data_IF_029083218548
#
_entry.id   IF_029083218548
#
_cell.length_a   1.000
_cell.length_b   1.000
_cell.length_c   1.000
_cell.angle_alpha   90.00
_cell.angle_beta   90.00
_cell.angle_gamma   90.00
#
_symmetry.space_group_name_H-M   'P 1'
#
loop_
_entity.id
_entity.type
_entity.pdbx_description
1 polymer ?
#
# COMPACT_ATOMS: atom_id res chain seq x y z
N UNK A 1 -68.45 -17.36 16.74
CA UNK A 1 -66.52 -18.11 16.79
C UNK A 1 -65.90 -16.97 16.77
N UNK A 2 -65.06 -16.88 18.33
CA UNK A 2 -63.76 -15.45 18.43
C UNK A 2 -62.46 -16.12 17.98
N UNK A 3 -62.51 -16.14 17.29
CA UNK A 3 -60.71 -16.37 16.72
C UNK A 3 -59.76 -15.38 17.35
N UNK A 4 -58.85 -15.75 18.67
CA UNK A 4 -57.83 -15.02 19.23
C UNK A 4 -56.53 -15.27 18.28
N UNK A 5 -56.17 -14.02 18.07
CA UNK A 5 -54.72 -13.72 17.36
C UNK A 5 -53.77 -13.30 18.73
N UNK A 6 -52.97 -14.17 19.05
CA UNK A 6 -52.47 -13.81 20.10
C UNK A 6 -50.61 -14.44 19.75
N UNK A 7 -50.36 -13.79 18.46
CA UNK A 7 -48.50 -13.77 18.39
C UNK A 7 -47.92 -12.41 18.14
N UNK A 8 -46.62 -12.95 18.92
CA UNK A 8 -45.26 -12.46 18.96
C UNK A 8 -44.97 -10.73 19.16
N UNK A 9 -45.17 -10.16 20.11
CA UNK A 9 -44.83 -8.83 21.31
C UNK A 9 -43.48 -9.73 21.77
N UNK A 10 -43.45 -10.91 22.31
CA UNK A 10 -42.12 -11.39 23.39
C UNK A 10 -40.98 -11.88 22.66
N UNK A 11 -41.83 -12.11 21.13
CA UNK A 11 -39.84 -13.62 20.22
C UNK A 11 -39.76 -11.54 19.97
N UNK A 12 -39.86 -10.70 19.78
CA UNK A 12 -39.51 -9.51 18.72
C UNK A 12 -38.69 -8.83 20.30
N UNK A 13 -38.82 -8.96 21.17
CA UNK A 13 -38.17 -8.83 22.60
C UNK A 13 -36.83 -9.42 22.44
N UNK A 14 -36.97 -10.57 22.98
CA UNK A 14 -35.94 -11.36 23.08
C UNK A 14 -34.99 -11.67 21.64
N UNK A 15 -35.48 -11.28 21.02
CA UNK A 15 -34.60 -11.69 19.31
C UNK A 15 -33.31 -10.21 19.33
N UNK A 16 -34.14 -9.20 19.89
CA UNK A 16 -33.39 -8.13 19.99
C UNK A 16 -32.24 -7.70 20.90
N UNK A 17 -33.09 -8.08 22.49
CA UNK A 17 -32.25 -8.76 23.91
C UNK A 17 -30.52 -9.68 23.67
N UNK A 18 -30.61 -10.58 22.52
CA UNK A 18 -29.74 -11.39 22.37
C UNK A 18 -28.92 -10.82 21.47
N UNK A 19 -29.43 -10.40 20.76
CA UNK A 19 -28.28 -9.50 19.32
C UNK A 19 -27.38 -8.38 20.22
N UNK A 20 -28.23 -8.00 21.11
CA UNK A 20 -27.54 -6.62 22.27
C UNK A 20 -26.49 -7.03 22.93
N UNK A 21 -27.14 -8.79 23.64
CA UNK A 21 -25.73 -9.50 24.77
C UNK A 21 -24.73 -9.75 23.01
N UNK A 22 -24.81 -10.70 22.45
CA UNK A 22 -24.02 -10.68 21.20
C UNK A 22 -23.30 -9.81 20.66
N UNK A 23 -23.62 -8.41 20.25
CA UNK A 23 -22.85 -7.34 20.28
C UNK A 23 -22.04 -7.00 21.45
N UNK A 24 -22.47 -6.96 22.56
CA UNK A 24 -21.80 -6.72 23.83
C UNK A 24 -20.64 -7.27 24.23
N UNK A 25 -20.94 -8.70 24.11
CA UNK A 25 -19.86 -9.57 24.25
C UNK A 25 -18.42 -9.90 22.99
N UNK A 26 -19.02 -9.59 21.45
CA UNK A 26 -18.18 -8.98 21.04
C UNK A 26 -17.43 -8.06 21.05
N UNK A 27 -17.70 -6.85 21.92
CA UNK A 27 -16.96 -5.56 21.88
C UNK A 27 -15.71 -5.43 23.45
N UNK A 28 -16.56 -6.73 24.15
CA UNK A 28 -15.76 -6.84 25.40
C UNK A 28 -14.74 -7.75 24.72
N UNK A 29 -14.51 -8.66 24.20
CA UNK A 29 -14.25 -9.70 23.40
C UNK A 29 -12.86 -8.63 22.62
N UNK A 30 -12.93 -8.11 21.64
CA UNK A 30 -12.16 -7.15 21.04
C UNK A 30 -11.50 -6.52 22.00
N UNK A 31 -11.81 -5.96 22.75
CA UNK A 31 -11.28 -4.50 23.89
C UNK A 31 -10.50 -5.79 24.51
N UNK A 32 -10.76 -7.03 25.44
CA UNK A 32 -9.56 -8.06 25.94
C UNK A 32 -8.54 -8.49 24.79
N UNK A 33 -8.69 -8.14 23.35
CA UNK A 33 -7.57 -8.73 22.57
C UNK A 33 -6.65 -7.52 21.98
N UNK A 34 -7.07 -6.33 22.12
CA UNK A 34 -6.20 -4.49 21.79
C UNK A 34 -5.97 -4.71 22.83
N UNK A 35 -5.94 -4.77 24.43
CA UNK A 35 -5.53 -4.87 25.48
C UNK A 35 -3.78 -5.90 25.41
N UNK A 36 -4.24 -6.94 25.53
CA UNK A 36 -3.20 -8.09 25.49
C UNK A 36 -2.08 -7.74 23.90
N UNK A 37 -2.59 -7.02 22.90
CA UNK A 37 -1.63 -6.70 21.73
C UNK A 37 -0.78 -5.74 22.23
N UNK A 38 -1.19 -4.61 22.63
CA UNK A 38 -0.77 -3.32 23.10
C UNK A 38 0.34 -3.69 24.48
N UNK A 39 0.57 -4.70 25.39
CA UNK A 39 1.16 -5.19 26.64
C UNK A 39 2.15 -6.06 25.45
N UNK A 40 2.16 -6.83 24.94
CA UNK A 40 3.07 -7.20 24.01
C UNK A 40 3.89 -6.89 23.08
N UNK A 41 3.68 -5.54 22.61
CA UNK A 41 3.80 -4.54 21.59
C UNK A 41 4.70 -3.71 22.83
N UNK A 42 4.80 -3.59 23.95
CA UNK A 42 5.33 -3.03 24.84
C UNK A 42 6.59 -4.12 25.17
N UNK A 43 6.28 -5.42 25.64
CA UNK A 43 7.13 -6.38 25.98
C UNK A 43 8.05 -6.39 24.59
N UNK A 44 8.05 -6.13 23.43
CA UNK A 44 9.11 -6.63 22.00
C UNK A 44 9.25 -5.09 22.05
N UNK A 45 9.78 -3.93 22.93
CA UNK A 45 10.33 -2.56 23.02
C UNK A 45 9.67 -1.85 21.74
N UNK A 46 8.42 -1.92 21.23
CA UNK A 46 7.98 -1.19 20.20
C UNK A 46 7.77 0.05 20.78
N UNK A 47 7.35 1.41 20.15
CA UNK A 47 7.36 2.95 20.93
C UNK A 47 6.18 3.11 20.36
N UNK A 48 5.40 4.06 21.38
CA UNK A 48 4.01 4.39 21.36
C UNK A 48 4.04 4.67 19.53
N UNK A 49 4.89 5.55 18.87
CA UNK A 49 4.83 5.74 17.84
C UNK A 49 4.84 4.84 16.46
N UNK A 50 5.01 3.78 16.59
CA UNK A 50 4.64 2.98 16.11
C UNK A 50 3.56 1.93 16.23
N UNK A 51 3.56 1.87 17.74
CA UNK A 51 2.45 1.08 18.13
C UNK A 51 1.29 0.37 17.31
N UNK A 52 0.71 1.66 16.70
CA UNK A 52 -0.49 1.44 15.89
C UNK A 52 0.01 0.20 14.83
N UNK A 53 0.41 0.86 14.19
CA UNK A 53 1.51 -0.16 13.30
C UNK A 53 1.88 -1.71 13.31
N UNK A 54 2.49 -1.60 14.24
CA UNK A 54 3.16 -3.10 14.97
C UNK A 54 1.76 -3.99 15.01
N UNK A 55 0.63 -3.62 15.69
CA UNK A 55 -0.99 -4.45 15.69
C UNK A 55 -1.39 -4.75 14.35
N UNK A 56 -0.95 -3.89 13.73
CA UNK A 56 -1.44 -4.49 12.12
C UNK A 56 -0.25 -5.03 11.17
N UNK A 57 1.02 -5.45 11.98
CA UNK A 57 1.67 -6.05 11.28
C UNK A 57 1.58 -7.14 10.10
N UNK A 58 0.81 -8.11 10.77
CA UNK A 58 0.53 -9.18 9.43
C UNK A 58 0.00 -8.54 8.45
N UNK A 59 -0.82 -7.26 8.89
CA UNK A 59 -1.50 -6.99 6.96
C UNK A 59 -0.44 -6.10 6.44
N UNK A 60 0.61 -5.91 7.35
CA UNK A 60 2.01 -5.07 6.36
C UNK A 60 2.57 -6.46 5.84
N UNK A 61 2.95 -7.71 6.44
CA UNK A 61 3.49 -8.55 6.26
C UNK A 61 3.38 -10.02 6.72
N UNK A 62 2.77 -10.97 5.70
CA UNK A 62 1.61 -12.17 6.31
C UNK A 62 2.99 -13.02 6.71
N UNK A 63 4.18 -12.74 6.94
CA UNK A 63 5.16 -13.56 7.22
C UNK A 63 5.93 -12.70 8.21
N UNK A 64 5.02 -11.51 9.03
CA UNK A 64 6.20 -11.13 9.66
C UNK A 64 6.94 -11.70 10.55
N UNK A 65 6.84 -12.78 11.46
CA UNK A 65 7.27 -13.75 12.62
C UNK A 65 8.11 -14.35 12.28
N UNK A 66 8.67 -14.49 10.79
CA UNK A 66 9.29 -15.51 10.10
C UNK A 66 10.88 -14.56 9.91
N UNK A 67 10.97 -13.10 10.41
CA UNK A 67 12.30 -12.30 10.74
C UNK A 67 12.23 -11.20 9.79
N UNK A 68 11.20 -10.64 9.21
CA UNK A 68 11.02 -9.28 8.60
C UNK A 68 11.53 -8.29 9.82
N UNK A 69 12.06 -7.70 9.00
CA UNK A 69 12.89 -6.16 9.28
C UNK A 69 12.32 -5.08 8.89
N UNK A 70 12.33 -3.97 9.97
CA UNK A 70 11.14 -2.82 9.94
C UNK A 70 11.75 -1.55 11.01
N UNK A 71 12.18 -0.63 10.13
CA UNK A 71 12.37 0.37 10.64
C UNK A 71 11.28 1.53 11.17
N UNK A 72 11.63 2.15 11.99
CA UNK A 72 10.55 3.34 12.54
C UNK A 72 9.72 3.71 10.66
N UNK A 73 10.40 4.65 10.17
CA UNK A 73 9.57 4.69 9.06
C UNK A 73 9.36 3.55 8.02
N UNK A 74 9.52 2.52 8.15
CA UNK A 74 8.75 1.22 7.16
C UNK A 74 7.97 1.17 7.56
N UNK A 75 7.31 1.16 9.11
CA UNK A 75 5.68 1.06 10.09
C UNK A 75 5.06 1.39 9.58
N UNK A 76 5.61 3.10 8.88
CA UNK A 76 4.41 3.87 8.24
C UNK A 76 4.31 4.14 7.08
N UNK A 77 5.51 3.44 6.13
CA UNK A 77 5.57 3.68 4.92
C UNK A 77 5.02 2.72 4.06
N UNK A 78 5.33 1.23 4.90
CA UNK A 78 5.15 -0.02 3.81
C UNK A 78 3.78 -0.18 3.45
N UNK A 79 3.66 -0.69 2.03
CA UNK A 79 2.11 -0.73 1.72
C UNK A 79 1.54 -1.79 2.20
N UNK A 80 0.52 -1.98 2.75
CA UNK A 80 -0.05 -3.24 3.18
C UNK A 80 0.17 -3.98 2.33
N UNK A 81 0.45 -5.55 2.36
CA UNK A 81 0.92 -6.71 1.79
C UNK A 81 -0.57 -7.00 0.56
N UNK A 82 -1.78 -6.85 0.92
CA UNK A 82 -2.63 -7.23 0.10
C UNK A 82 -2.68 -6.30 -1.29
N UNK A 83 -2.33 -4.62 -0.92
CA UNK A 83 -2.37 -3.51 -1.69
C UNK A 83 -1.53 -4.05 -2.74
N UNK A 84 -0.06 -4.16 -2.13
CA UNK A 84 1.17 -4.03 -2.91
C UNK A 84 0.67 -5.58 -4.31
N UNK A 85 -0.02 -6.52 -3.45
CA UNK A 85 -0.57 -7.69 -3.99
C UNK A 85 -1.32 -7.25 -5.67
N UNK A 86 -2.37 -5.93 -5.03
CA UNK A 86 -2.83 -5.64 -6.47
C UNK A 86 -1.70 -4.83 -7.37
N UNK A 87 -1.06 -3.76 -6.71
CA UNK A 87 -0.41 -3.24 -8.02
C UNK A 87 0.51 -4.57 -8.47
N UNK A 88 1.30 -5.17 -7.87
CA UNK A 88 1.89 -6.55 -8.82
C UNK A 88 1.03 -6.88 -9.89
N UNK A 89 -0.24 -7.43 -9.95
CA UNK A 89 -1.48 -8.31 -10.53
C UNK A 89 -1.45 -6.71 -11.60
N UNK A 90 -1.33 -6.17 -11.46
CA UNK A 90 -1.97 -4.70 -12.36
C UNK A 90 -0.76 -4.00 -13.19
N UNK A 91 0.53 -3.93 -12.72
CA UNK A 91 1.72 -3.99 -13.19
C UNK A 91 1.99 -4.41 -14.99
N UNK A 92 1.37 -5.59 -15.25
CA UNK A 92 1.28 -6.57 -16.35
C UNK A 92 2.78 -7.06 -16.86
N UNK A 93 3.72 -7.06 -16.01
CA UNK A 93 4.97 -7.80 -16.51
C UNK A 93 6.02 -7.03 -16.57
N UNK A 94 7.09 -7.78 -16.71
CA UNK A 94 8.12 -7.38 -17.48
C UNK A 94 9.53 -7.08 -16.32
N UNK A 95 10.11 -5.76 -16.57
CA UNK A 95 11.12 -5.36 -15.11
C UNK A 95 10.36 -3.93 -14.86
N UNK A 96 10.26 -4.42 -13.69
CA UNK A 96 9.61 -3.09 -13.29
C UNK A 96 10.80 -2.64 -12.10
N UNK A 97 10.75 -1.33 -12.34
CA UNK A 97 11.37 -0.07 -11.11
C UNK A 97 10.90 0.23 -10.18
N UNK A 98 11.25 -0.06 -9.13
CA UNK A 98 10.51 0.49 -7.88
C UNK A 98 11.57 1.44 -7.31
N UNK A 99 11.21 2.66 -7.62
CA UNK A 99 11.80 3.88 -7.56
C UNK A 99 12.25 4.29 -5.59
N UNK A 100 11.31 3.72 -4.99
CA UNK A 100 11.72 4.41 -3.82
C UNK A 100 11.10 2.98 -2.79
N UNK A 101 12.11 1.70 -2.56
CA UNK A 101 11.56 0.82 -2.44
C UNK A 101 11.30 0.44 -0.98
N UNK A 102 11.85 1.49 -0.23
CA UNK A 102 11.93 1.11 1.86
C UNK A 102 12.18 -0.05 2.01
N UNK A 103 11.25 -0.93 2.53
CA UNK A 103 11.87 -2.08 3.23
C UNK A 103 10.79 -2.97 2.46
N UNK A 104 11.01 -2.66 1.36
CA UNK A 104 10.81 -4.14 0.27
C UNK A 104 9.43 -4.41 0.08
N UNK A 105 7.86 -3.66 0.44
CA UNK A 105 6.80 -3.90 0.79
C UNK A 105 6.35 -4.18 -1.06
N UNK A 106 6.47 -3.53 -2.16
CA UNK A 106 5.81 -3.53 -3.21
C UNK A 106 6.93 -4.66 -3.93
N UNK A 107 8.18 -4.27 -3.79
CA UNK A 107 9.09 -4.64 -4.40
C UNK A 107 9.15 -6.44 -3.95
N UNK A 108 9.00 -6.69 -3.46
CA UNK A 108 8.81 -8.05 -2.72
C UNK A 108 7.63 -8.85 -3.50
N UNK A 109 6.51 -8.37 -3.79
CA UNK A 109 4.99 -8.62 -4.13
C UNK A 109 5.55 -8.23 -5.94
N UNK A 110 6.00 -7.46 -6.59
CA UNK A 110 6.59 -7.65 -7.97
C UNK A 110 7.25 -9.13 -8.30
N UNK A 111 8.38 -9.66 -6.99
CA UNK A 111 8.93 -10.25 -7.37
C UNK A 111 8.20 -12.01 -7.00
N UNK A 112 7.43 -11.73 -6.09
CA UNK A 112 6.63 -12.90 -6.33
C UNK A 112 5.80 -13.42 -7.39
N UNK A 113 5.41 -12.32 -8.56
CA UNK A 113 4.79 -12.52 -9.40
C UNK A 113 5.55 -12.72 -10.97
N UNK A 114 7.17 -13.36 -10.61
CA UNK A 114 7.90 -13.59 -11.07
C UNK A 114 8.34 -12.48 -12.24
N UNK A 115 8.16 -11.23 -11.80
CA UNK A 115 8.96 -9.76 -12.54
C UNK A 115 10.12 -9.76 -12.02
N UNK A 116 11.38 -9.83 -12.43
CA UNK A 116 12.32 -8.67 -12.14
C UNK A 116 12.43 -7.83 -11.64
N UNK A 117 12.96 -7.12 -10.49
CA UNK A 117 12.42 -5.66 -9.96
C UNK A 117 14.19 -5.17 -9.72
N UNK A 118 14.61 -4.16 -10.21
CA UNK A 118 15.23 -2.57 -9.59
C UNK A 118 14.66 -2.01 -8.30
N UNK A 119 15.03 -2.50 -7.43
CA UNK A 119 14.54 -1.88 -6.08
C UNK A 119 15.89 -0.80 -5.71
N UNK A 120 15.17 0.45 -5.50
CA UNK A 120 16.30 1.37 -5.29
C UNK A 120 15.64 2.26 -4.12
N UNK A 121 16.45 2.38 -3.25
CA UNK A 121 16.47 3.60 -1.79
C UNK A 121 17.46 4.24 -1.65
N UNK A 122 17.56 5.83 -1.27
CA UNK A 122 18.42 6.03 -1.03
C UNK A 122 19.19 6.14 0.00
N UNK A 123 18.06 5.14 0.94
CA UNK A 123 19.15 4.81 2.23
C UNK A 123 19.83 3.51 2.19
N UNK A 124 20.99 3.52 2.41
CA UNK A 124 21.42 2.08 2.52
C UNK A 124 20.82 1.50 4.11
N UNK A 125 20.41 1.66 4.50
CA UNK A 125 19.48 0.64 5.47
C UNK A 125 18.43 0.28 5.28
N UNK A 126 17.91 0.54 4.27
CA UNK A 126 16.39 0.67 3.85
C UNK A 126 16.51 -0.23 2.98
N UNK A 127 17.53 -0.59 2.06
CA UNK A 127 18.26 -1.22 1.26
C UNK A 127 18.63 -2.94 1.67
N UNK A 128 18.91 -2.97 2.87
CA UNK A 128 19.11 -4.24 3.93
C UNK A 128 18.57 -4.38 4.13
N UNK A 129 17.32 -3.99 4.47
CA UNK A 129 16.34 -3.95 5.51
C UNK A 129 14.84 -4.72 4.19
N UNK A 130 15.14 -4.07 3.12
CA UNK A 130 14.21 -5.21 1.65
C UNK A 130 15.22 -5.97 1.36
N UNK A 131 16.42 -6.23 1.17
CA UNK A 131 17.16 -7.53 0.79
C UNK A 131 17.04 -8.50 1.95
N UNK A 132 16.56 -8.40 2.62
CA UNK A 132 16.52 -9.08 4.47
C UNK A 132 15.11 -9.69 4.00
N UNK A 133 14.02 -8.92 3.66
CA UNK A 133 12.73 -9.08 3.72
C UNK A 133 12.12 -9.64 2.45
N UNK A 134 12.97 -9.87 1.61
CA UNK A 134 13.28 -10.33 0.05
C UNK A 134 13.33 -12.01 0.56
N UNK A 135 14.29 -11.99 1.42
CA UNK A 135 14.95 -13.28 1.64
C UNK A 135 13.70 -14.65 2.62
N UNK A 136 13.12 -13.50 3.11
CA UNK A 136 12.04 -13.95 3.77
C UNK A 136 11.26 -14.77 3.19
N UNK A 137 10.54 -13.91 2.05
CA UNK A 137 9.42 -13.89 0.94
C UNK A 137 10.31 -15.37 0.06
N UNK A 138 11.93 -15.64 -0.23
CA UNK A 138 12.52 -16.38 -0.81
C UNK A 138 12.48 -15.67 -2.72
N UNK A 139 12.46 -14.50 -2.73
CA UNK A 139 12.40 -13.73 -3.90
C UNK A 139 13.74 -13.04 -4.31
N UNK A 140 14.72 -13.02 -3.07
CA UNK A 140 16.01 -12.00 -3.22
C UNK A 140 16.60 -11.87 -4.75
N UNK A 141 16.37 -13.20 -5.13
CA UNK A 141 17.36 -13.71 -6.79
C UNK A 141 16.09 -13.02 -7.85
N UNK A 142 15.01 -12.31 -7.60
CA UNK A 142 14.59 -11.82 -8.87
C UNK A 142 14.63 -10.04 -8.61
N UNK A 143 15.44 -9.58 -7.58
CA UNK A 143 15.68 -8.09 -7.16
C UNK A 143 17.06 -7.87 -7.42
N UNK A 144 17.25 -6.67 -7.69
CA UNK A 144 18.54 -5.92 -8.26
C UNK A 144 18.29 -4.80 -7.24
N UNK A 145 19.32 -4.95 -6.02
CA UNK A 145 18.94 -3.69 -4.96
C UNK A 145 20.09 -2.69 -5.46
N UNK A 146 19.61 -1.73 -5.17
CA UNK A 146 20.31 -0.59 -5.72
C UNK A 146 20.00 0.87 -4.28
N UNK A 147 21.42 0.84 -3.61
CA UNK A 147 21.68 2.31 -3.04
C UNK A 147 21.89 3.32 -3.86
N UNK A 148 20.90 4.11 -3.98
CA UNK A 148 20.90 5.80 -4.32
C UNK A 148 19.85 6.88 -5.06
N UNK A 149 20.19 7.43 -5.33
CA UNK A 149 18.89 8.28 -5.58
C UNK A 149 18.33 7.95 -7.06
N UNK A 150 16.85 7.86 -6.77
CA UNK A 150 16.29 7.07 -8.45
C UNK A 150 16.48 8.71 -9.10
N UNK A 151 16.71 9.98 -9.06
CA UNK A 151 16.62 10.58 -9.76
C UNK A 151 18.05 10.73 -10.73
N UNK A 152 18.73 10.81 -10.01
CA UNK A 152 20.09 10.71 -10.24
C UNK A 152 20.63 9.44 -11.64
N UNK A 153 19.76 8.06 -11.16
CA UNK A 153 20.00 7.01 -12.07
C UNK A 153 19.16 6.91 -12.68
N UNK A 154 17.87 7.45 -12.57
CA UNK A 154 16.59 7.22 -13.45
C UNK A 154 17.21 7.48 -15.50
N UNK A 155 17.72 8.93 -15.44
CA UNK A 155 18.44 8.84 -17.03
C UNK A 155 19.35 7.21 -17.98
N UNK A 156 19.66 6.28 -16.74
CA UNK A 156 20.31 5.66 -17.45
C UNK A 156 19.34 3.84 -17.19
N UNK A 157 18.33 3.87 -16.30
CA UNK A 157 17.57 3.01 -16.17
C UNK A 157 16.62 2.42 -17.50
N UNK A 158 16.36 1.30 -17.89
CA UNK A 158 15.34 0.86 -18.83
C UNK A 158 14.10 0.08 -18.37
N UNK A 159 13.22 -0.15 -17.90
CA UNK A 159 12.21 -0.90 -17.53
C UNK A 159 10.69 -0.72 -18.27
N UNK A 160 9.96 -1.96 -17.79
CA UNK A 160 8.76 -2.12 -18.41
C UNK A 160 7.73 -1.28 -18.04
N UNK A 161 8.07 -1.10 -16.52
CA UNK A 161 7.13 -0.38 -15.50
C UNK A 161 7.85 0.52 -14.38
N UNK A 162 7.65 1.88 -13.68
CA UNK A 162 7.65 2.19 -12.80
C UNK A 162 7.17 2.79 -12.23
N UNK A 163 7.17 2.11 -10.77
CA UNK A 163 6.65 1.99 -9.68
C UNK A 163 7.13 3.42 -8.85
N UNK A 164 6.59 4.35 -8.40
CA UNK A 164 6.52 5.29 -7.96
C UNK A 164 6.03 5.33 -6.56
N UNK A 165 6.25 5.49 -5.21
CA UNK A 165 5.46 5.12 -3.60
C UNK A 165 6.71 6.47 -2.77
N UNK A 166 6.61 7.73 -3.00
CA UNK A 166 7.52 8.33 -2.31
C UNK A 166 7.36 8.60 -1.32
N UNK A 167 7.86 9.48 -0.29
CA UNK A 167 7.50 9.93 0.65
C UNK A 167 6.67 10.50 0.92
N UNK A 168 5.96 10.44 2.09
CA UNK A 168 4.07 11.35 1.89
C UNK A 168 4.87 12.24 3.23
N UNK A 169 5.77 12.68 3.76
CA UNK A 169 6.33 13.06 4.97
C UNK A 169 5.77 12.46 6.40
N UNK A 170 5.86 11.38 6.27
CA UNK A 170 5.18 10.51 7.52
C UNK A 170 3.65 10.81 8.00
N UNK A 171 3.28 9.98 9.33
CA UNK A 171 2.20 9.84 9.60
C UNK A 171 1.30 11.30 9.61
N UNK A 172 2.17 12.96 9.86
CA UNK A 172 1.25 13.82 9.63
C UNK A 172 0.82 14.25 8.22
N UNK A 173 1.19 13.27 7.59
CA UNK A 173 0.13 14.03 5.70
C UNK A 173 -1.14 13.99 6.30
N UNK A 174 -1.41 13.08 7.14
CA UNK A 174 -3.37 13.20 7.36
C UNK A 174 -3.85 14.67 7.91
N UNK A 175 -2.57 15.17 8.43
CA UNK A 175 -3.24 17.03 8.87
C UNK A 175 -3.52 17.38 7.82
N UNK A 176 -3.62 17.22 6.67
CA UNK A 176 -3.53 17.82 5.47
C UNK A 176 -4.86 17.68 4.65
N UNK A 177 -5.66 18.64 4.64
CA UNK A 177 -7.10 17.88 4.09
C UNK A 177 -7.21 17.74 2.36
N UNK A 178 -6.36 19.03 1.67
CA UNK A 178 -6.20 18.71 0.26
C UNK A 178 -4.29 18.56 0.32
N UNK A 179 -3.80 17.29 0.40
CA UNK A 179 -2.63 17.01 -0.46
C UNK A 179 -2.32 17.12 -1.86
N UNK A 180 -1.34 18.14 -2.10
CA UNK A 180 -1.10 18.38 -3.77
C UNK A 180 0.14 17.92 -4.24
N UNK A 181 0.34 17.69 -5.38
CA UNK A 181 1.81 16.64 -6.02
C UNK A 181 3.04 17.62 -5.31
N UNK A 182 2.86 19.22 -5.28
CA UNK A 182 4.14 19.65 -4.99
C UNK A 182 4.31 19.54 -3.54
N UNK A 183 4.10 18.70 -2.44
CA UNK A 183 4.12 18.27 -1.23
C UNK A 183 5.15 17.36 -1.29
N UNK A 184 4.93 16.24 -2.40
CA UNK A 184 5.38 15.34 -2.54
C UNK A 184 7.22 15.64 -1.95
N UNK A 185 8.02 14.82 -1.56
CA UNK A 185 9.29 15.06 -1.49
C UNK A 185 10.05 13.74 -1.78
N UNK A 186 11.37 13.58 -2.47
CA UNK A 186 12.05 14.62 -2.31
C UNK A 186 12.06 15.78 -3.64
N UNK A 187 10.88 15.83 -4.59
CA UNK A 187 10.85 16.65 -5.78
C UNK A 187 9.33 16.57 -5.69
N UNK A 188 8.70 17.14 -6.59
CA UNK A 188 7.33 17.18 -6.50
C UNK A 188 6.79 16.09 -7.60
N UNK A 189 5.84 16.15 -7.31
CA UNK A 189 5.16 14.89 -8.22
C UNK A 189 5.18 15.13 -9.87
N UNK A 190 5.25 16.42 -10.33
CA UNK A 190 5.22 16.76 -11.81
C UNK A 190 6.30 16.29 -11.85
N UNK A 191 7.39 16.99 -11.73
CA UNK A 191 8.56 16.84 -11.31
C UNK A 191 9.12 14.57 -11.77
N UNK A 192 8.91 14.34 -11.14
CA UNK A 192 8.97 12.83 -10.23
C UNK A 192 8.45 11.87 -11.66
N UNK A 193 7.23 12.67 -11.82
CA UNK A 193 6.58 11.80 -12.93
C UNK A 193 7.14 12.09 -14.26
N UNK A 194 7.34 13.19 -14.68
CA UNK A 194 7.95 13.22 -15.87
C UNK A 194 9.60 12.61 -16.27
N UNK A 195 10.69 12.10 -14.86
CA UNK A 195 11.43 11.65 -14.63
C UNK A 195 11.34 10.29 -15.21
N UNK A 196 10.70 9.47 -14.46
CA UNK A 196 9.79 8.10 -14.51
C UNK A 196 9.85 8.07 -15.95
N UNK A 197 8.47 8.88 -16.77
CA UNK A 197 8.66 8.77 -18.02
C UNK A 197 9.61 8.50 -18.79
N UNK A 198 10.95 9.17 -18.59
CA UNK A 198 11.81 8.77 -19.38
C UNK A 198 12.25 7.25 -19.35
N UNK A 199 12.03 6.91 -18.38
CA UNK A 199 11.56 4.81 -18.07
C UNK A 199 11.32 4.22 -19.26
N UNK A 200 10.17 4.54 -18.96
CA UNK A 200 8.61 4.06 -19.45
C UNK A 200 7.24 4.84 -19.25
N UNK A 201 6.34 4.82 -20.40
CA UNK A 201 4.80 5.22 -20.37
C UNK A 201 4.21 4.41 -19.24
N UNK A 202 4.50 3.16 -18.90
CA UNK A 202 3.77 2.47 -17.88
C UNK A 202 4.35 2.97 -16.37
N UNK A 203 3.33 3.73 -15.54
CA UNK A 203 3.43 3.83 -14.18
C UNK A 203 2.75 4.08 -13.81
N UNK A 204 2.82 3.40 -12.13
CA UNK A 204 2.30 3.45 -11.35
C UNK A 204 2.48 3.98 -10.04
N UNK A 205 1.63 5.09 -9.67
CA UNK A 205 1.66 6.12 -8.56
C UNK A 205 1.16 5.17 -7.03
N UNK A 206 1.65 5.25 -6.08
CA UNK A 206 0.98 5.18 -5.10
C UNK A 206 1.12 6.59 -3.76
N UNK A 207 -0.21 7.16 -3.70
CA UNK A 207 -0.19 8.34 -3.13
C UNK A 207 -1.24 8.45 -1.67
N UNK A 208 -0.87 9.87 -1.17
CA UNK A 208 -1.87 9.52 0.14
C UNK A 208 -3.47 9.77 -0.40
N UNK A 209 -4.21 9.12 0.36
CA UNK A 209 -6.20 9.46 0.50
C UNK A 209 -6.32 10.79 0.53
N UNK A 210 -5.38 11.60 0.78
CA UNK A 210 -5.86 12.98 0.56
C UNK A 210 -5.34 13.72 -0.28
N UNK A 211 -5.12 12.93 -1.49
CA UNK A 211 -4.38 13.60 -2.88
C UNK A 211 -5.09 14.21 -4.14
N UNK A 212 -5.02 15.59 -4.48
CA UNK A 212 -5.98 15.89 -4.92
C UNK A 212 -6.11 15.52 -6.43
N UNK A 213 -6.80 14.52 -6.45
CA UNK A 213 -7.33 14.03 -7.70
C UNK A 213 -7.12 14.61 -9.39
N UNK A 214 -7.71 15.73 -9.05
CA UNK A 214 -7.26 16.97 -10.35
C UNK A 214 -5.95 16.87 -10.91
N UNK A 215 -4.54 17.28 -9.78
CA UNK A 215 -3.50 17.35 -10.21
C UNK A 215 -2.64 16.02 -10.49
N UNK A 216 -3.55 14.57 -10.06
CA UNK A 216 -3.37 13.35 -10.72
C UNK A 216 -3.83 13.08 -11.98
N UNK A 217 -4.81 13.34 -12.34
CA UNK A 217 -5.66 13.48 -13.87
C UNK A 217 -4.67 14.38 -14.84
N UNK A 218 -4.16 15.83 -14.67
CA UNK A 218 -2.96 16.45 -15.09
C UNK A 218 -1.85 15.58 -15.59
N UNK A 219 -1.39 15.24 -14.82
CA UNK A 219 0.00 13.86 -15.23
C UNK A 219 -0.54 13.21 -16.66
N UNK A 220 -1.57 13.23 -17.08
CA UNK A 220 -1.56 12.57 -17.85
C UNK A 220 -1.32 13.40 -18.99
N UNK A 221 -1.11 14.39 -19.13
CA UNK A 221 -1.34 15.24 -20.56
C UNK A 221 0.27 16.01 -20.36
N UNK A 222 0.91 15.49 -19.77
CA UNK A 222 2.59 15.81 -19.22
C UNK A 222 3.37 15.05 -20.74
N UNK A 223 2.68 13.58 -21.51
CA UNK A 223 3.08 12.54 -22.70
C UNK A 223 2.46 13.46 -23.83
N UNK A 224 2.93 13.30 -24.83
CA UNK A 224 2.52 13.59 -26.12
C UNK A 224 2.66 12.43 -26.74
N UNK A 225 1.50 11.75 -26.99
CA UNK A 225 -0.29 11.91 -27.13
C UNK A 225 0.01 11.33 -25.27
N UNK A 226 -1.53 11.71 -25.07
CA UNK A 226 -1.43 11.80 -23.13
C UNK A 226 -1.24 10.16 -23.31
N UNK A 227 -1.24 10.05 -22.07
CA UNK A 227 -1.13 8.67 -21.64
C UNK A 227 -2.53 8.65 -20.73
N UNK A 228 -3.05 7.09 -20.96
CA UNK A 228 -4.06 6.53 -19.84
C UNK A 228 -3.84 6.31 -18.87
N UNK A 229 -5.42 6.71 -17.87
CA UNK A 229 -4.71 7.10 -16.58
C UNK A 229 -6.08 6.41 -16.03
N UNK A 230 -6.13 5.62 -15.35
CA UNK A 230 -7.12 4.91 -13.90
C UNK A 230 -6.45 4.63 -12.79
N UNK A 231 -7.71 5.43 -12.11
CA UNK A 231 -7.28 6.03 -10.44
C UNK A 231 -8.65 4.97 -9.47
N UNK A 232 -7.59 4.70 -8.59
CA UNK A 232 -8.21 3.25 -7.90
C UNK A 232 -8.30 4.02 -6.32
N UNK A 233 -9.20 3.77 -5.66
CA UNK A 233 -8.90 3.97 -4.17
C UNK A 233 -8.51 2.90 -3.69
N UNK A 234 -7.76 2.39 -2.46
CA UNK A 234 -6.97 1.40 -2.01
C UNK A 234 -7.40 1.02 -0.63
N UNK A 235 -8.20 0.05 -0.19
CA UNK A 235 -9.27 -0.47 0.91
C UNK A 235 -8.64 -1.07 1.93
N UNK A 236 -8.60 -1.27 3.12
CA UNK A 236 -8.02 -2.07 3.88
C UNK A 236 -8.90 -2.27 5.11
N UNK A 237 -9.82 -3.47 5.51
CA UNK A 237 -10.79 -3.11 6.24
C UNK A 237 -11.86 -2.51 6.47
N UNK A 238 -11.76 -2.03 5.30
CA UNK A 238 -12.81 -0.64 4.67
C UNK A 238 -12.20 0.68 5.43
N UNK A 239 -11.18 0.65 5.76
CA UNK A 239 -10.60 1.74 5.79
C UNK A 239 -9.38 2.27 4.48
N UNK A 240 -10.01 3.68 3.69
CA UNK A 240 -9.33 4.25 2.70
C UNK A 240 -7.93 4.21 2.94
N UNK A 241 -6.58 3.50 2.55
CA UNK A 241 -5.31 3.85 2.86
C UNK A 241 -4.74 4.34 1.87
N UNK A 242 -4.78 4.54 0.65
CA UNK A 242 -4.17 5.38 -0.32
C UNK A 242 -4.83 5.23 -1.57
N UNK A 243 -4.21 6.54 -2.80
CA UNK A 243 -4.74 6.46 -4.14
C UNK A 243 -3.45 5.48 -4.78
N UNK A 244 -4.22 4.89 -6.02
CA UNK A 244 -3.21 4.60 -6.88
C UNK A 244 -3.66 5.13 -8.04
N UNK A 245 -2.41 5.43 -8.97
CA UNK A 245 -3.10 6.27 -10.43
C UNK A 245 -1.72 5.61 -11.04
N UNK A 246 -2.25 5.04 -11.89
CA UNK A 246 -1.99 3.66 -13.18
C UNK A 246 -1.96 4.80 -14.82
N UNK A 247 -0.75 4.58 -14.95
CA UNK A 247 -0.81 5.46 -16.56
C UNK A 247 -0.24 4.31 -17.55
N UNK A 248 -0.93 4.84 -18.94
CA UNK A 248 -0.41 4.37 -20.33
C UNK A 248 -0.80 2.24 -19.78
N UNK A 249 0.05 1.40 -20.18
CA UNK A 249 -0.72 0.30 -20.57
C UNK A 249 -1.26 -0.49 -19.20
N UNK A 250 -0.48 0.31 -17.95
CA UNK A 250 -0.96 -0.38 -16.71
C UNK A 250 -2.54 -0.03 -16.76
N UNK A 251 -2.91 1.49 -17.21
CA UNK A 251 -4.29 1.60 -16.88
C UNK A 251 -5.38 1.27 -17.86
N UNK A 252 -4.62 0.36 -18.86
CA UNK A 252 -5.89 -0.55 -19.62
C UNK A 252 -5.97 -1.98 -19.22
N UNK A 253 -5.97 -2.52 -17.80
CA UNK A 253 -6.19 -3.59 -17.35
C UNK A 253 -7.48 -4.79 -17.51
N UNK A 254 -8.73 -3.80 -17.44
CA UNK A 254 -10.12 -4.37 -17.53
C UNK A 254 -10.07 -4.93 -19.26
N UNK A 255 -9.57 -4.06 -20.14
CA UNK A 255 -9.24 -4.94 -21.52
C UNK A 255 -8.82 -5.67 -21.77
N UNK A 256 -7.38 -6.05 -20.99
CA UNK A 256 -6.49 -7.77 -21.15
C UNK A 256 -7.30 -8.18 -20.81
N UNK A 257 -8.15 -8.70 -19.46
CA UNK A 257 -9.24 -9.33 -18.63
C UNK A 257 -9.99 -10.25 -19.49
N UNK A 258 -10.32 -9.25 -20.74
CA UNK A 258 -11.13 -9.32 -21.89
C UNK A 258 -10.69 -10.41 -22.75
N UNK A 259 -9.56 -10.49 -23.07
CA UNK A 259 -8.73 -11.20 -24.10
C UNK A 259 -8.07 -12.74 -24.23
N UNK A 260 -8.22 -12.81 -22.09
CA UNK A 260 -7.45 -13.95 -22.13
C UNK A 260 -8.71 -14.73 -21.60
#
# INVERSE_FOLDING_TARGET
MKKKVSIDFEVSVASRSRRSRKKKSRKLSKRRGEVKLKEKAKEEGVTPLVEKYWIQRYDLFSRYDEGIKMDEEGWFSATPEEIAVSHAERSGGGLVIDCFTGVGGNAIQFANMCFHVVAIDIDSKKVELAYNNAKIYGVENYIDFIVGDFFQLASSLKGDVAFLSPPWGGPSYRTIENFTLDLLKPKDGYSMFQIAQTITPNIIMFLPRTIDLHQVEELSWLSSPPLSVEIEENYLQGNLKGITAYFGGTALWQLRLSYT
#
